data_IF_567539649673
#
_entry.id   IF_567539649673
#
_cell.length_a   1.000
_cell.length_b   1.000
_cell.length_c   1.000
_cell.angle_alpha   90.00
_cell.angle_beta   90.00
_cell.angle_gamma   90.00
#
_symmetry.space_group_name_H-M   'P 1'
#
loop_
_entity.id
_entity.type
_entity.pdbx_description
1 polymer ?
#
# COMPACT_ATOMS: atom_id res chain seq x y z
N UNK A 1 -18.63 0.12 -18.91
CA UNK A 1 -17.72 0.39 -19.65
C UNK A 1 -17.90 0.27 -20.67
N UNK A 2 -18.55 1.43 -21.15
CA UNK A 2 -18.04 1.78 -22.75
C UNK A 2 -16.89 2.60 -23.16
N UNK A 3 -16.06 1.48 -23.90
CA UNK A 3 -14.96 2.24 -24.30
C UNK A 3 -15.30 2.97 -25.26
N UNK A 4 -16.00 4.06 -25.53
CA UNK A 4 -15.74 5.45 -26.50
C UNK A 4 -14.40 4.82 -27.29
N UNK A 5 -14.21 4.69 -28.77
CA UNK A 5 -13.18 4.58 -29.53
C UNK A 5 -12.62 5.46 -29.70
N UNK A 6 -11.25 5.96 -28.36
CA UNK A 6 -10.43 6.88 -28.51
C UNK A 6 -9.44 6.45 -28.87
N UNK A 7 -8.30 6.72 -30.19
CA UNK A 7 -7.57 5.81 -30.67
C UNK A 7 -6.33 5.37 -29.74
N UNK A 8 -6.23 4.13 -30.31
CA UNK A 8 -5.52 2.67 -30.05
C UNK A 8 -4.49 2.78 -29.21
N UNK A 9 -4.24 3.41 -28.36
CA UNK A 9 -3.24 4.10 -27.11
C UNK A 9 -4.11 4.22 -26.02
N UNK A 10 -5.55 4.08 -25.95
CA UNK A 10 -6.49 5.00 -24.94
C UNK A 10 -6.58 3.17 -24.12
N UNK A 11 -6.74 2.30 -24.41
CA UNK A 11 -7.36 1.05 -23.87
C UNK A 11 -5.61 0.48 -23.22
N UNK A 12 -4.57 1.02 -23.89
CA UNK A 12 -3.61 0.78 -22.90
C UNK A 12 -3.57 1.60 -21.30
N UNK A 13 -3.99 2.53 -21.62
CA UNK A 13 -4.09 3.31 -20.36
C UNK A 13 -4.99 2.81 -19.96
N UNK A 14 -5.98 2.22 -19.72
CA UNK A 14 -6.98 1.94 -19.44
C UNK A 14 -6.28 0.55 -18.39
N UNK A 15 -5.44 -0.18 -18.94
CA UNK A 15 -4.75 -1.45 -18.60
C UNK A 15 -3.73 -1.06 -17.75
N UNK A 16 -3.08 0.06 -17.93
CA UNK A 16 -1.49 0.44 -17.24
C UNK A 16 -2.33 0.77 -16.01
N UNK A 17 -3.64 1.70 -15.79
CA UNK A 17 -4.52 2.36 -14.59
C UNK A 17 -4.78 1.20 -13.43
N UNK A 18 -5.29 0.07 -14.50
CA UNK A 18 -5.80 -0.94 -13.60
C UNK A 18 -4.55 -1.88 -13.28
N UNK A 19 -3.45 -2.03 -13.86
CA UNK A 19 -2.58 -2.90 -13.56
C UNK A 19 -1.65 -2.36 -12.07
N UNK A 20 -1.51 -1.08 -11.80
CA UNK A 20 -1.14 -0.04 -11.14
C UNK A 20 -2.17 -0.27 -10.02
N UNK A 21 -3.30 0.33 -10.13
CA UNK A 21 -4.18 0.36 -8.78
C UNK A 21 -4.05 -1.16 -8.24
N UNK A 22 -3.98 -2.32 -8.72
CA UNK A 22 -3.82 -3.78 -8.28
C UNK A 22 -2.76 -3.68 -7.38
N UNK A 23 -1.67 -3.23 -8.28
CA UNK A 23 -0.22 -3.88 -7.69
C UNK A 23 -0.07 -2.73 -6.25
N UNK A 24 -0.50 -1.37 -6.02
CA UNK A 24 -0.63 -0.42 -5.27
C UNK A 24 -1.56 -1.41 -3.77
N UNK A 25 -3.01 -1.99 -4.78
CA UNK A 25 -3.72 -2.28 -3.61
C UNK A 25 -3.29 -3.12 -2.72
N UNK A 26 -2.17 -4.10 -3.75
CA UNK A 26 -1.74 -5.77 -3.39
C UNK A 26 -0.75 -4.82 -2.32
N UNK A 27 0.11 -4.23 -2.35
CA UNK A 27 1.36 -3.85 -1.08
C UNK A 27 0.69 -3.39 -0.20
N UNK A 28 -0.44 -2.60 -0.76
CA UNK A 28 -1.22 -1.85 1.25
C UNK A 28 -1.95 -3.06 2.01
N UNK A 29 -2.67 -4.41 1.09
CA UNK A 29 -3.07 -5.87 1.93
C UNK A 29 -1.84 -6.40 2.57
N UNK A 30 -0.95 -6.08 2.14
CA UNK A 30 0.36 -7.11 2.64
C UNK A 30 0.70 -6.27 4.38
N UNK A 31 1.03 -4.73 3.81
CA UNK A 31 1.38 -4.05 5.64
C UNK A 31 0.12 -4.48 6.52
N UNK A 32 -0.94 -4.31 5.87
CA UNK A 32 -2.43 -4.65 7.01
C UNK A 32 -2.40 -5.94 7.43
N UNK A 33 -2.28 -7.15 6.51
CA UNK A 33 -1.56 -8.36 7.14
C UNK A 33 -0.82 -8.39 7.92
N UNK A 34 0.32 -7.79 8.13
CA UNK A 34 1.36 -7.95 8.94
C UNK A 34 1.16 -7.38 10.17
N UNK A 35 0.68 -6.47 9.75
CA UNK A 35 0.40 -5.37 10.81
C UNK A 35 -0.50 -5.95 12.28
N UNK A 36 -1.76 -6.95 11.30
CA UNK A 36 -2.82 -7.18 12.47
C UNK A 36 -2.75 -8.46 12.92
N UNK A 37 -1.68 -9.19 12.12
CA UNK A 37 -0.98 -10.57 12.60
C UNK A 37 0.15 -10.41 14.09
N UNK A 38 0.56 -9.45 14.05
CA UNK A 38 1.23 -8.33 14.70
C UNK A 38 0.55 -8.16 16.03
N UNK A 39 -0.28 -7.43 16.19
CA UNK A 39 -1.83 -7.44 17.15
C UNK A 39 -2.31 -8.26 18.11
N UNK A 40 -2.91 -9.61 17.10
CA UNK A 40 -3.19 -10.60 17.07
C UNK A 40 -2.58 -11.24 18.25
N UNK A 41 -1.15 -11.53 18.07
CA UNK A 41 -0.29 -11.99 18.58
C UNK A 41 0.00 -11.38 20.23
N UNK A 42 0.14 -9.50 19.89
CA UNK A 42 -0.04 -9.38 21.18
C UNK A 42 -1.01 -9.09 22.03
N UNK A 43 -2.11 -9.49 21.70
CA UNK A 43 -3.86 -9.34 22.13
C UNK A 43 -4.01 -10.62 22.69
N UNK A 44 -3.38 -11.83 22.69
CA UNK A 44 -3.12 -13.45 22.98
C UNK A 44 -2.55 -12.76 24.66
N UNK A 45 -1.45 -12.45 24.08
CA UNK A 45 -0.20 -12.00 25.70
C UNK A 45 -0.50 -11.04 26.49
N UNK A 46 -1.67 -9.57 25.98
CA UNK A 46 -2.18 -8.94 27.16
C UNK A 46 -3.59 -9.57 26.35
N UNK A 47 -4.96 -9.81 27.92
CA UNK A 47 -5.66 -9.87 27.47
C UNK A 47 -6.61 -8.31 27.85
N UNK A 48 -6.53 -7.94 26.39
CA UNK A 48 -7.31 -6.78 26.23
C UNK A 48 -8.69 -6.88 26.69
N UNK A 49 -9.50 -5.73 26.88
CA UNK A 49 -10.96 -6.20 26.88
C UNK A 49 -11.96 -6.12 25.68
N UNK A 50 -11.12 -5.33 24.87
CA UNK A 50 -12.11 -5.16 23.32
C UNK A 50 -10.75 -5.64 22.27
N UNK A 51 -11.38 -5.83 21.37
CA UNK A 51 -10.24 -6.30 20.06
C UNK A 51 -10.17 -5.04 19.36
N UNK A 52 -8.32 -4.97 19.31
CA UNK A 52 -7.66 -3.63 18.91
C UNK A 52 -7.75 -3.87 17.19
N UNK A 53 -8.25 -3.25 16.36
CA UNK A 53 -8.05 -3.33 15.17
C UNK A 53 -7.60 -1.61 14.66
N UNK A 54 -6.71 -1.92 13.44
CA UNK A 54 -5.70 -0.83 12.72
C UNK A 54 -7.04 0.15 11.99
N UNK A 55 -6.53 1.47 11.88
CA UNK A 55 -7.59 2.08 11.22
C UNK A 55 -6.85 1.52 9.90
N UNK A 56 -7.59 1.44 9.35
CA UNK A 56 -6.77 0.88 7.87
C UNK A 56 -6.79 2.35 6.87
N UNK A 57 -8.41 3.27 6.94
CA UNK A 57 -7.28 4.78 6.67
C UNK A 57 -6.25 5.27 7.00
N UNK A 58 -5.99 5.52 7.71
CA UNK A 58 -5.29 5.93 8.64
C UNK A 58 -3.72 5.29 8.00
N UNK A 59 -3.77 4.11 7.76
CA UNK A 59 -2.91 3.28 7.07
C UNK A 59 -2.66 3.52 5.53
N UNK A 60 -3.48 3.34 5.05
CA UNK A 60 -3.31 3.61 3.50
C UNK A 60 -3.10 5.19 3.30
N UNK A 61 -3.71 5.88 4.24
CA UNK A 61 -2.90 7.86 3.74
C UNK A 61 -1.08 7.63 4.35
N UNK A 62 -0.59 7.07 5.24
CA UNK A 62 0.70 6.77 5.26
C UNK A 62 1.53 6.41 4.95
N UNK A 63 1.11 5.03 4.31
CA UNK A 63 1.10 4.23 2.68
C UNK A 63 1.70 5.05 2.17
N UNK A 64 0.37 5.72 1.21
CA UNK A 64 0.52 6.86 0.33
C UNK A 64 1.66 7.99 0.58
N UNK A 65 1.50 8.61 1.74
CA UNK A 65 2.79 9.48 1.65
C UNK A 65 4.38 9.16 1.80
N UNK A 66 4.55 7.94 2.34
CA UNK A 66 5.65 7.10 2.24
C UNK A 66 5.88 6.74 1.04
N UNK A 67 4.90 6.22 -0.28
CA UNK A 67 5.16 5.61 -1.16
C UNK A 67 4.97 6.60 -2.24
N UNK A 68 4.51 8.31 -1.91
CA UNK A 68 4.89 9.43 -3.31
C UNK A 68 6.72 9.71 -3.03
N UNK A 69 6.96 9.70 -1.71
CA UNK A 69 8.41 10.49 -1.30
C UNK A 69 9.43 9.44 -1.93
N UNK A 70 9.10 8.03 -1.91
CA UNK A 70 9.79 6.73 -2.67
C UNK A 70 9.92 6.88 -3.79
N UNK A 71 8.72 7.40 -5.01
CA UNK A 71 8.67 7.35 -6.51
C UNK A 71 9.61 8.76 -6.48
N UNK A 72 9.20 10.34 -5.96
CA UNK A 72 10.12 11.01 -6.12
C UNK A 72 11.23 11.22 -5.64
N UNK A 73 12.18 10.43 -5.05
CA UNK A 73 13.16 10.58 -4.52
C UNK A 73 14.18 10.57 -5.45
N UNK A 74 15.65 10.95 -6.01
CA UNK A 74 16.01 11.59 -7.10
C UNK A 74 17.24 10.11 -6.77
N UNK A 75 17.74 10.09 -5.81
CA UNK A 75 19.15 9.26 -4.57
C UNK A 75 18.50 8.43 -5.05
N UNK A 76 19.16 7.08 -5.45
CA UNK A 76 18.97 5.47 -5.50
C UNK A 76 19.25 4.95 -4.71
N UNK A 77 20.26 5.61 -3.10
CA UNK A 77 20.35 4.90 -2.13
C UNK A 77 19.55 5.25 -1.21
N UNK A 78 19.01 6.50 -1.20
CA UNK A 78 17.36 6.80 -0.16
C UNK A 78 16.70 6.33 -0.72
N UNK A 79 16.52 5.76 -2.00
CA UNK A 79 15.36 5.46 -2.22
C UNK A 79 15.07 3.82 -2.29
N UNK A 80 16.11 3.35 -2.13
CA UNK A 80 16.26 2.00 -1.66
C UNK A 80 16.00 1.92 0.35
N UNK A 81 16.60 2.77 0.97
CA UNK A 81 16.35 2.91 1.85
C UNK A 81 15.23 2.91 2.63
N UNK A 82 14.24 4.28 1.50
CA UNK A 82 12.88 4.25 2.30
C UNK A 82 11.97 3.07 1.39
N UNK A 83 12.54 2.45 0.26
CA UNK A 83 11.12 0.95 0.52
C UNK A 83 11.40 0.14 1.25
N UNK A 84 13.08 -0.22 1.79
CA UNK A 84 12.61 -1.21 3.02
C UNK A 84 12.19 -0.50 4.14
N UNK A 85 12.28 0.52 4.44
CA UNK A 85 11.18 1.09 5.41
C UNK A 85 9.92 0.76 5.09
N UNK A 86 9.57 1.01 4.16
CA UNK A 86 7.99 0.92 3.48
C UNK A 86 7.57 -0.17 3.63
N UNK A 87 8.58 -1.45 3.46
CA UNK A 87 8.05 -2.77 3.46
C UNK A 87 8.77 -3.59 4.98
N UNK A 88 9.00 -2.90 5.73
CA UNK A 88 9.56 -3.12 7.05
C UNK A 88 8.53 -2.49 8.11
N UNK A 89 7.29 -1.97 8.10
CA UNK A 89 6.40 -1.13 8.63
C UNK A 89 6.79 -1.30 10.60
#
# INVERSE_FOLDING_TARGET
MKLESVTGKAALYVYQDFWAQIVVYNMIQDILHSSNKTIEKETEKRKYKYPIRINENIAIGLFKEKFIKLLIEPNDRIREEKLIQLQNP
#
